data_IF_668087951971
#
_entry.id   IF_668087951971
#
_cell.length_a   1.000
_cell.length_b   1.000
_cell.length_c   1.000
_cell.angle_alpha   90.00
_cell.angle_beta   90.00
_cell.angle_gamma   90.00
#
_symmetry.space_group_name_H-M   'P 1'
#
loop_
_entity.id
_entity.type
_entity.pdbx_description
1 polymer ?
#
# COMPACT_ATOMS: atom_id res chain seq x y z
N UNK A 1 12.81 21.51 7.76
CA UNK A 1 12.04 20.40 7.16
C UNK A 1 10.89 20.61 6.92
N UNK A 2 10.12 20.62 5.78
CA UNK A 2 8.82 20.80 5.20
C UNK A 2 8.18 19.98 6.23
N UNK A 3 6.95 20.95 6.76
CA UNK A 3 6.03 20.00 7.08
C UNK A 3 5.43 18.88 5.87
N UNK A 4 5.12 17.30 6.48
CA UNK A 4 5.18 16.49 5.62
C UNK A 4 3.33 16.88 5.36
N UNK A 5 2.90 16.02 4.36
CA UNK A 5 1.38 15.97 4.49
C UNK A 5 0.49 14.92 5.16
N UNK A 6 -0.15 15.41 5.96
CA UNK A 6 -0.76 14.70 6.68
C UNK A 6 -1.64 13.64 6.25
N UNK A 7 -1.40 12.20 6.76
CA UNK A 7 -1.84 11.26 6.25
C UNK A 7 -1.59 9.72 7.36
N UNK A 8 -2.49 9.26 7.37
CA UNK A 8 -2.50 7.99 8.08
C UNK A 8 -1.57 6.83 7.89
N UNK A 9 -1.23 6.73 8.72
CA UNK A 9 -0.35 4.91 8.12
C UNK A 9 -1.27 4.22 7.56
N UNK A 10 -2.18 3.59 8.00
CA UNK A 10 -3.11 2.88 7.30
C UNK A 10 -3.31 2.90 5.78
N UNK A 11 -3.88 4.21 5.62
CA UNK A 11 -4.36 4.69 4.54
C UNK A 11 -2.91 4.77 3.60
N UNK A 12 -1.69 5.35 4.33
CA UNK A 12 -0.11 5.13 3.23
C UNK A 12 0.06 4.28 2.53
N UNK A 13 -0.49 2.88 3.11
CA UNK A 13 0.05 1.45 3.22
C UNK A 13 -1.22 1.15 2.27
N UNK A 14 -2.00 1.13 2.49
CA UNK A 14 -2.87 0.57 1.36
C UNK A 14 -3.05 1.23 -0.03
N UNK A 15 -2.46 2.45 -0.10
CA UNK A 15 -2.21 3.36 -1.62
C UNK A 15 -0.81 2.46 -1.75
N UNK A 16 0.39 2.32 -0.97
CA UNK A 16 1.09 1.39 -1.54
C UNK A 16 0.97 0.18 -1.92
N UNK A 17 0.08 -0.56 -1.48
CA UNK A 17 -0.42 -1.85 -1.86
C UNK A 17 -0.90 -1.76 -3.24
N UNK A 18 -2.18 -0.52 -3.78
CA UNK A 18 -2.95 -0.48 -4.47
C UNK A 18 -2.53 -0.12 -5.74
N UNK A 19 -1.00 0.68 -5.38
CA UNK A 19 -0.32 1.65 -6.59
C UNK A 19 1.06 0.04 -6.94
N UNK A 20 1.13 -0.46 -5.75
CA UNK A 20 2.21 -1.77 -6.26
C UNK A 20 1.94 -2.76 -7.02
N UNK A 21 0.56 -2.85 -6.73
CA UNK A 21 0.00 -4.04 -8.03
C UNK A 21 -0.53 -3.57 -9.20
N UNK A 22 0.03 -2.28 -9.42
CA UNK A 22 -0.71 -1.81 -10.94
C UNK A 22 0.82 -2.32 -11.78
N UNK A 23 0.30 -3.37 -12.69
CA UNK A 23 1.17 -4.00 -13.76
C UNK A 23 1.44 -2.66 -14.85
N UNK A 24 2.83 -1.93 -14.51
CA UNK A 24 3.19 -1.19 -15.88
C UNK A 24 4.22 -1.80 -16.72
N UNK A 25 4.11 -2.19 -18.23
CA UNK A 25 5.16 -2.22 -18.70
C UNK A 25 6.38 -1.48 -18.86
N UNK A 26 6.40 -0.41 -18.24
CA UNK A 26 7.49 0.76 -17.69
C UNK A 26 8.41 0.49 -16.61
N UNK A 27 7.79 -0.24 -15.58
CA UNK A 27 8.55 -0.98 -14.41
C UNK A 27 8.41 -2.47 -14.12
N UNK A 28 9.89 -2.44 -13.42
CA UNK A 28 10.46 -3.83 -13.24
C UNK A 28 9.84 -4.13 -11.77
N UNK A 29 9.27 -5.12 -12.28
CA UNK A 29 8.57 -5.59 -10.91
C UNK A 29 7.29 -4.76 -10.39
N UNK A 30 5.99 -5.78 -9.86
CA UNK A 30 5.04 -5.61 -9.71
C UNK A 30 3.99 -6.18 -8.03
N UNK A 31 3.74 -5.94 -7.34
CA UNK A 31 3.07 -6.93 -6.00
C UNK A 31 2.24 -7.93 -7.07
N UNK A 32 2.11 -9.06 -6.63
CA UNK A 32 1.52 -9.90 -7.35
C UNK A 32 -0.40 -9.79 -6.97
N UNK A 33 -1.54 -10.16 -7.77
CA UNK A 33 -2.61 -9.89 -6.78
C UNK A 33 -3.18 -10.97 -6.24
N UNK A 34 -2.29 -12.33 -6.74
CA UNK A 34 -2.19 -13.28 -5.63
C UNK A 34 -2.12 -12.96 -3.93
N UNK A 35 -0.96 -12.29 -4.07
CA UNK A 35 -0.82 -11.92 -2.55
C UNK A 35 -2.29 -11.48 -1.47
N UNK A 36 -2.08 -11.86 -0.93
CA UNK A 36 -3.00 -10.77 0.52
C UNK A 36 -2.81 -9.50 0.42
N UNK A 37 -3.55 -8.78 0.74
CA UNK A 37 -3.49 -7.29 1.63
C UNK A 37 -2.36 -6.90 2.13
N UNK A 38 -1.21 -5.91 1.70
CA UNK A 38 -0.48 -5.82 2.68
C UNK A 38 -0.53 -5.43 4.11
N UNK A 39 -1.62 -4.81 5.02
CA UNK A 39 -2.01 -5.21 5.81
C UNK A 39 -1.86 -6.17 6.68
N UNK A 40 -3.05 -7.26 5.45
CA UNK A 40 -3.33 -8.13 6.07
C UNK A 40 -1.69 -8.83 6.31
N UNK A 41 -0.69 -8.93 5.30
CA UNK A 41 0.63 -9.54 5.30
C UNK A 41 1.29 -9.01 6.58
N UNK A 42 1.29 -7.57 7.22
CA UNK A 42 1.70 -7.66 7.90
C UNK A 42 1.05 -7.60 9.13
N UNK A 43 0.32 -8.58 9.67
CA UNK A 43 -0.66 -8.36 11.09
C UNK A 43 -1.40 -6.98 11.27
N UNK A 44 -1.59 -6.61 10.55
CA UNK A 44 -2.13 -4.94 10.73
C UNK A 44 -3.87 -4.99 10.81
N UNK A 45 -4.47 -4.65 11.43
CA UNK A 45 -6.09 -5.02 11.15
C UNK A 45 -6.35 -3.36 10.54
N UNK A 46 -7.02 -3.67 9.84
CA UNK A 46 -7.92 -2.44 9.04
C UNK A 46 -8.23 -0.98 10.41
N UNK A 47 -7.83 0.29 10.03
CA UNK A 47 -8.65 1.05 11.22
C UNK A 47 -10.09 0.98 10.55
N UNK A 48 -10.75 0.47 11.98
CA UNK A 48 -12.54 0.17 12.24
C UNK A 48 -13.29 1.66 11.73
N UNK A 49 -13.91 1.59 10.29
CA UNK A 49 -14.36 3.36 10.05
C UNK A 49 -15.12 3.48 10.84
#
# INVERSE_FOLDING_TARGET
MPDGIPFRLIDYLELVDWTGRQVRDDKRGHISDTLPPLLERLGIEPACG
#
